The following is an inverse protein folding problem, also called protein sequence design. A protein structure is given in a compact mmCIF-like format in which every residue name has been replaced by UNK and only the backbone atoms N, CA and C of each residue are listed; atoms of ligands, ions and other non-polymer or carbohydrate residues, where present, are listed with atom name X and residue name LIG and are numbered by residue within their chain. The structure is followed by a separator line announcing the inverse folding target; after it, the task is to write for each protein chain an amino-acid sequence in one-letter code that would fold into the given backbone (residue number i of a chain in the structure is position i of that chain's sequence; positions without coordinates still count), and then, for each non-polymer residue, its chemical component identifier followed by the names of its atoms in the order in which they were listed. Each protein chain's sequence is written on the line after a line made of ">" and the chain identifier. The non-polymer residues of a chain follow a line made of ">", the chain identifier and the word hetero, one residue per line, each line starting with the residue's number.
data_IF_878908027389
#
_entry.id   IF_878908027389
#
_cell.length_a   1.000
_cell.length_b   1.000
_cell.length_c   1.000
_cell.angle_alpha   90.00
_cell.angle_beta   90.00
_cell.angle_gamma   90.00
#
_symmetry.space_group_name_H-M   'P 1'
#
loop_
_entity.id
_entity.type
_entity.pdbx_description
1 polymer ?
#
# COMPACT_ATOMS: atom_id res chain seq x y z
N UNK A 1 -6.16 15.56 -12.55
CA UNK A 1 -6.36 13.76 -13.10
C UNK A 1 -7.06 13.50 -11.23
N UNK A 2 -8.14 12.95 -10.75
CA UNK A 2 -8.16 12.67 -9.12
C UNK A 2 -8.94 11.23 -9.00
N UNK A 3 -8.27 10.78 -8.57
CA UNK A 3 -8.76 9.05 -7.98
C UNK A 3 -10.04 9.17 -7.05
N UNK A 4 -10.77 8.52 -7.54
CA UNK A 4 -11.97 8.53 -7.06
C UNK A 4 -11.32 6.94 -6.26
N UNK A 5 -12.94 6.62 -5.48
CA UNK A 5 -12.41 5.58 -4.46
C UNK A 5 -12.50 4.16 -5.32
N UNK A 6 -12.20 3.20 -5.10
CA UNK A 6 -12.33 1.83 -5.89
C UNK A 6 -11.81 1.86 -7.19
N UNK A 7 -11.62 1.54 -8.31
CA UNK A 7 -11.22 1.78 -9.47
C UNK A 7 -11.88 2.57 -10.40
N UNK A 8 -11.98 3.43 -10.07
CA UNK A 8 -12.76 5.28 -10.80
C UNK A 8 -11.31 6.49 -10.72
N UNK A 9 -11.33 6.93 -11.79
CA UNK A 9 -10.54 8.18 -11.57
C UNK A 9 -11.67 9.27 -12.64
N UNK A 10 -11.24 10.65 -12.75
CA UNK A 10 -11.67 11.51 -13.16
C UNK A 10 -10.72 12.40 -13.71
N UNK A 11 -10.52 12.92 -15.18
CA UNK A 11 -9.33 13.18 -15.53
C UNK A 11 -10.25 14.79 -15.68
N UNK A 12 -8.79 15.84 -16.17
CA UNK A 12 -9.76 17.22 -16.16
C UNK A 12 -10.44 17.84 -16.78
N UNK A 13 -10.93 17.11 -17.65
CA UNK A 13 -12.21 17.61 -18.17
C UNK A 13 -13.74 16.81 -17.52
N UNK A 14 -13.64 16.01 -16.79
CA UNK A 14 -14.82 15.51 -15.76
C UNK A 14 -14.85 14.00 -15.91
N UNK A 15 -14.45 13.56 -17.29
CA UNK A 15 -14.81 12.22 -17.34
C UNK A 15 -14.25 11.17 -16.66
N UNK A 16 -14.95 10.26 -16.44
CA UNK A 16 -15.02 9.21 -15.53
C UNK A 16 -14.53 8.24 -16.12
N UNK A 17 -13.28 7.11 -15.84
CA UNK A 17 -13.11 6.16 -16.33
C UNK A 17 -13.34 5.07 -15.20
N UNK A 18 -12.85 3.47 -15.67
CA UNK A 18 -12.32 2.84 -15.19
C UNK A 18 -11.12 1.99 -15.41
N UNK A 19 -10.40 2.34 -13.97
CA UNK A 19 -8.78 1.89 -14.17
C UNK A 19 -8.98 0.70 -14.26
N UNK A 20 -8.71 -0.18 -15.01
CA UNK A 20 -8.18 -1.59 -15.12
C UNK A 20 -6.01 -1.76 -14.68
N UNK A 21 -5.45 -0.64 -14.86
CA UNK A 21 -4.14 -1.13 -14.87
C UNK A 21 -3.78 -1.07 -13.12
N UNK A 22 -4.64 -0.26 -12.30
CA UNK A 22 -4.54 0.16 -11.08
C UNK A 22 -3.02 0.15 -10.63
N UNK A 23 -2.56 1.13 -11.02
CA UNK A 23 -0.83 1.40 -10.66
C UNK A 23 -0.02 0.58 -11.29
N UNK A 24 -0.48 -0.29 -11.79
CA UNK A 24 0.28 -1.81 -12.54
C UNK A 24 0.35 -2.45 -11.42
N UNK A 25 -0.53 -2.94 -10.70
CA UNK A 25 -0.77 -4.29 -9.92
C UNK A 25 -0.85 -3.83 -8.49
N UNK A 26 -0.34 -3.01 -7.90
CA UNK A 26 0.14 -2.63 -6.32
C UNK A 26 -1.72 -2.23 -5.58
N UNK A 27 -2.38 -1.93 -6.27
CA UNK A 27 -3.29 -1.35 -5.78
C UNK A 27 -4.67 -2.05 -6.16
N UNK A 28 -4.27 -3.55 -5.22
CA UNK A 28 -5.15 -4.65 -5.30
C UNK A 28 -6.97 -4.42 -4.81
N UNK A 29 -6.67 -3.53 -4.01
CA UNK A 29 -7.75 -3.16 -3.20
C UNK A 29 -8.96 -1.81 -3.71
N UNK A 30 -8.28 -1.51 -4.69
CA UNK A 30 -9.14 -0.05 -5.49
C UNK A 30 -8.42 0.87 -4.62
N UNK A 31 -8.11 2.15 -5.11
CA UNK A 31 -7.82 3.55 -4.99
C UNK A 31 -8.43 3.38 -3.79
N UNK A 32 -8.16 4.69 -2.44
CA UNK A 32 -8.18 5.36 -1.78
C UNK A 32 -8.48 4.20 -0.65
N UNK A 33 -8.55 3.29 -0.68
CA UNK A 33 -8.91 1.82 0.28
C UNK A 33 -9.12 2.89 1.92
N UNK A 34 -10.53 2.64 2.60
CA UNK A 34 -9.94 3.14 4.21
C UNK A 34 -9.41 2.44 5.04
N UNK A 35 -9.54 1.06 4.93
CA UNK A 35 -8.69 0.49 5.80
C UNK A 35 -6.89 0.80 5.86
N UNK A 36 -6.68 1.32 4.18
CA UNK A 36 -4.87 1.40 4.06
C UNK A 36 -4.58 2.92 3.63
N UNK A 37 -5.40 3.69 4.06
CA UNK A 37 -5.33 5.40 4.00
C UNK A 37 -5.42 5.82 5.79
N UNK A 38 -6.25 4.81 6.37
CA UNK A 38 -6.13 4.91 7.59
C UNK A 38 -5.12 4.64 8.80
N UNK A 39 -4.31 3.61 8.61
CA UNK A 39 -3.23 3.22 8.80
C UNK A 39 -2.39 3.97 7.98
N UNK A 40 -1.91 4.15 7.50
CA UNK A 40 -1.14 4.94 6.51
C UNK A 40 -1.28 6.78 7.22
N UNK A 41 -2.23 6.57 7.56
CA UNK A 41 -2.19 8.29 8.56
C UNK A 41 -1.85 8.55 9.79
N UNK A 42 -2.70 6.93 10.48
CA UNK A 42 -1.74 7.05 11.49
C UNK A 42 -0.47 6.78 12.03
N UNK A 43 -0.06 6.11 11.06
CA UNK A 43 1.69 6.09 11.26
C UNK A 43 2.27 7.35 11.06
N UNK A 44 1.52 8.34 9.83
CA UNK A 44 2.18 9.62 9.68
C UNK A 44 1.99 10.32 11.21
N UNK A 45 1.21 10.44 11.75
CA UNK A 45 0.70 10.65 13.31
C UNK A 45 1.97 10.33 13.72
N UNK A 46 2.68 9.75 14.00
CA UNK A 46 3.92 9.42 14.57
C UNK A 46 5.55 9.76 13.64
N UNK A 47 6.84 9.43 14.04
CA UNK A 47 8.09 9.32 13.02
C UNK A 47 7.72 8.22 12.21
N UNK A 48 8.56 8.17 10.79
CA UNK A 48 8.56 6.89 10.07
C UNK A 48 9.58 6.98 9.64
N UNK A 49 10.72 7.06 10.54
CA UNK A 49 11.95 7.02 9.96
C UNK A 49 12.40 6.64 11.43
N UNK A 50 13.08 4.97 11.81
CA UNK A 50 13.45 5.32 13.05
C UNK A 50 15.07 4.90 12.63
N UNK A 51 15.92 4.88 14.01
CA UNK A 51 17.01 4.17 14.02
C UNK A 51 17.68 2.80 14.36
N UNK A 52 16.54 2.27 14.98
CA UNK A 52 16.03 0.82 14.96
C UNK A 52 15.35 0.11 14.67
N UNK A 53 14.81 -1.08 14.30
CA UNK A 53 13.66 -2.03 13.82
C UNK A 53 12.75 -1.30 14.52
N UNK A 54 12.04 -1.10 13.95
CA UNK A 54 10.25 -1.12 13.97
C UNK A 54 9.32 -1.99 14.90
N UNK A 55 8.00 -2.37 15.19
CA UNK A 55 7.71 -3.93 15.33
C UNK A 55 7.27 -3.85 14.31
N UNK A 56 6.61 -3.04 13.63
CA UNK A 56 5.72 -3.24 12.33
C UNK A 56 6.66 -4.03 11.23
N UNK A 57 7.75 -3.44 11.28
CA UNK A 57 8.80 -4.57 10.29
C UNK A 57 8.54 -6.03 10.71
N UNK A 58 8.62 -5.94 12.06
CA UNK A 58 8.96 -7.66 12.39
C UNK A 58 7.64 -8.60 11.87
N UNK A 59 6.04 -7.77 12.44
CA UNK A 59 4.84 -8.09 12.18
C UNK A 59 4.66 -8.80 10.64
N UNK A 60 5.24 -6.96 9.91
CA UNK A 60 5.22 -7.74 8.25
C UNK A 60 5.89 -8.55 7.66
N UNK A 61 6.74 -8.95 8.23
CA UNK A 61 7.72 -9.77 7.82
C UNK A 61 7.13 -11.32 8.18
N UNK A 62 6.94 -12.04 9.43
CA UNK A 62 6.04 -12.86 9.74
C UNK A 62 4.62 -13.12 9.27
N UNK A 63 4.21 -12.13 8.64
CA UNK A 63 2.89 -12.08 7.73
C UNK A 63 3.28 -12.77 6.28
N UNK A 64 4.19 -11.97 5.88
CA UNK A 64 5.17 -12.29 5.00
C UNK A 64 5.46 -13.49 4.64
N UNK A 65 6.78 -14.01 5.93
CA UNK A 65 6.72 -15.90 5.74
C UNK A 65 5.63 -16.71 5.83
N UNK A 66 4.28 -16.29 6.40
CA UNK A 66 3.18 -17.26 6.62
C UNK A 66 2.33 -16.77 5.47
N UNK A 67 2.82 -16.11 4.44
CA UNK A 67 2.16 -16.01 3.34
C UNK A 67 2.86 -17.09 1.96
N UNK A 68 4.16 -16.98 2.20
CA UNK A 68 4.71 -17.21 1.02
C UNK A 68 5.73 -18.85 1.63
N UNK A 69 5.25 -20.01 0.94
CA UNK A 69 5.63 -20.96 1.51
C UNK A 69 7.02 -21.40 1.50
N UNK A 70 7.96 -20.69 0.53
CA UNK A 70 9.39 -21.05 0.25
C UNK A 70 10.36 -19.56 1.02
N UNK A 71 9.48 -18.98 1.82
CA UNK A 71 10.51 -17.48 2.55
C UNK A 71 10.28 -18.29 4.04
N UNK A 72 11.77 -17.85 4.22
CA UNK A 72 12.66 -17.98 5.65
C UNK A 72 12.64 -16.79 6.21
N UNK A 73 13.35 -16.00 5.05
CA UNK A 73 13.76 -14.73 5.84
C UNK A 73 13.12 -13.48 4.70
N UNK A 74 12.94 -12.16 4.89
CA UNK A 74 12.56 -10.92 4.32
C UNK A 74 13.20 -10.12 4.42
N UNK A 75 13.65 -9.22 3.57
CA UNK A 75 14.47 -7.89 3.67
C UNK A 75 13.10 -7.25 2.81
N UNK A 76 13.31 -5.95 3.17
CA UNK A 76 12.63 -4.63 2.78
C UNK A 76 13.43 -3.84 2.13
N UNK A 77 13.19 -3.61 0.71
CA UNK A 77 13.52 -2.42 -0.09
C UNK A 77 12.56 -1.33 -0.37
N UNK A 78 13.51 -0.27 -0.96
CA UNK A 78 12.48 0.99 -1.54
C UNK A 78 12.02 0.28 -2.84
N UNK A 79 12.84 -0.07 -4.21
CA UNK A 79 12.86 -0.41 -5.31
C UNK A 79 12.73 -2.04 -5.34
N UNK A 80 11.85 -2.84 -5.92
CA UNK A 80 11.77 -4.28 -6.27
C UNK A 80 12.73 -4.12 -7.85
#
# INVERSE_FOLDING_TARGET
>A
MNTEAGARFTDVEGNIYLDYLMGFEPIVLGHNEPAVREAARAQMASETVYPLTHPLEVEVAELLVDAIPSAEIVAFYMWG
#
